data_IF_396501932074
#
_entry.id   IF_396501932074
#
_cell.length_a   1.000
_cell.length_b   1.000
_cell.length_c   1.000
_cell.angle_alpha   90.00
_cell.angle_beta   90.00
_cell.angle_gamma   90.00
#
_symmetry.space_group_name_H-M   'P 1'
#
loop_
_entity.id
_entity.type
_entity.pdbx_description
1 polymer ?
#
# COMPACT_ATOMS: atom_id res chain seq x y z
N UNK A 1 -2.20 20.07 45.56
CA UNK A 1 -3.17 20.69 44.99
C UNK A 1 -3.72 20.59 43.71
N UNK A 2 -2.99 20.09 43.26
CA UNK A 2 -4.07 19.95 41.66
C UNK A 2 -5.03 18.97 41.51
N UNK A 3 -5.38 17.73 42.41
CA UNK A 3 -5.82 16.57 42.51
C UNK A 3 -7.27 16.90 43.04
N UNK A 4 -8.15 18.20 43.97
CA UNK A 4 -8.64 18.94 44.67
C UNK A 4 -9.57 19.60 43.95
N UNK A 5 -8.86 19.70 42.41
CA UNK A 5 -9.67 20.82 41.21
C UNK A 5 -10.27 20.28 39.83
N UNK A 6 -9.64 18.58 40.23
CA UNK A 6 -10.37 17.38 39.22
C UNK A 6 -11.37 16.93 40.06
N UNK A 7 -11.68 17.04 41.04
CA UNK A 7 -12.48 16.05 42.02
C UNK A 7 -13.99 17.13 41.90
N UNK A 8 -13.37 18.40 41.96
CA UNK A 8 -14.94 19.21 41.98
C UNK A 8 -15.62 19.82 40.70
N UNK A 9 -14.53 19.55 39.70
CA UNK A 9 -14.79 19.40 38.14
C UNK A 9 -16.02 18.33 37.99
N UNK A 10 -15.72 17.16 38.41
CA UNK A 10 -16.38 16.10 37.91
C UNK A 10 -17.82 15.88 39.19
N UNK A 11 -18.01 17.18 39.77
CA UNK A 11 -18.67 17.17 41.06
C UNK A 11 -20.26 17.94 40.61
N UNK A 12 -19.93 18.75 39.43
CA UNK A 12 -20.68 19.70 38.76
C UNK A 12 -21.06 18.95 37.28
N UNK A 13 -20.83 17.96 37.00
CA UNK A 13 -21.81 17.54 35.92
C UNK A 13 -23.28 17.15 35.94
N UNK A 14 -24.13 17.47 34.95
CA UNK A 14 -25.72 17.21 35.05
C UNK A 14 -26.01 15.82 34.84
N UNK A 15 -26.69 14.92 35.72
CA UNK A 15 -27.38 13.85 36.42
C UNK A 15 -27.17 12.98 34.37
N UNK A 16 -27.79 13.70 33.59
CA UNK A 16 -27.92 13.51 32.01
C UNK A 16 -26.73 12.51 31.90
N UNK A 17 -25.56 13.04 32.29
CA UNK A 17 -24.28 12.59 31.05
C UNK A 17 -23.76 11.37 31.95
N UNK A 18 -23.99 11.28 33.33
CA UNK A 18 -23.36 9.65 33.98
C UNK A 18 -24.03 8.72 34.02
N UNK A 19 -25.35 8.31 32.96
CA UNK A 19 -26.11 7.26 32.78
C UNK A 19 -25.56 7.00 31.35
N UNK A 20 -25.14 7.07 30.87
CA UNK A 20 -24.61 7.26 29.64
C UNK A 20 -23.33 6.05 29.44
N UNK A 21 -22.60 5.89 30.46
CA UNK A 21 -21.24 5.45 30.50
C UNK A 21 -21.27 4.01 30.97
N UNK A 22 -22.54 3.81 31.51
CA UNK A 22 -22.31 2.23 32.59
C UNK A 22 -22.87 1.35 31.47
N UNK A 23 -22.18 -0.19 31.25
CA UNK A 23 -22.63 -2.06 30.73
C UNK A 23 -23.42 -1.78 31.40
N UNK A 24 -24.61 -2.64 30.28
CA UNK A 24 -25.21 -3.57 30.69
C UNK A 24 -26.77 -3.26 31.28
N UNK A 25 -27.79 -3.50 30.34
CA UNK A 25 -28.95 -4.52 30.50
C UNK A 25 -29.63 -4.33 29.75
N UNK A 26 -30.51 -5.00 28.85
CA UNK A 26 -31.79 -4.89 27.61
C UNK A 26 -32.73 -4.56 28.10
N UNK A 27 -33.41 -3.50 27.15
CA UNK A 27 -34.57 -2.61 27.88
C UNK A 27 -35.80 -3.82 26.57
N UNK A 28 -36.54 -4.01 27.63
CA UNK A 28 -37.74 -4.31 26.84
C UNK A 28 -38.34 -3.89 25.58
N UNK A 29 -38.42 -4.42 24.73
CA UNK A 29 -39.43 -3.71 23.58
C UNK A 29 -40.23 -4.52 23.41
N UNK A 30 -41.82 -3.00 23.46
CA UNK A 30 -43.36 -3.58 23.15
C UNK A 30 -43.20 -4.64 21.97
N UNK A 31 -44.27 -5.62 22.28
CA UNK A 31 -44.68 -6.58 21.52
C UNK A 31 -45.49 -5.76 20.40
N UNK A 32 -45.37 -6.03 18.80
CA UNK A 32 -46.00 -5.99 17.49
C UNK A 32 -45.98 -7.43 17.20
N UNK A 33 -47.58 -8.06 16.87
CA UNK A 33 -47.72 -9.13 16.62
C UNK A 33 -47.31 -9.28 15.31
N UNK A 34 -46.89 -10.58 15.48
CA UNK A 34 -46.12 -11.34 14.25
C UNK A 34 -47.47 -11.97 13.00
N UNK A 35 -46.70 -11.62 12.07
CA UNK A 35 -47.20 -12.13 10.87
C UNK A 35 -46.05 -13.23 10.80
N UNK A 36 -46.73 -14.49 10.78
CA UNK A 36 -45.99 -15.84 10.42
C UNK A 36 -46.76 -15.97 9.00
N UNK A 37 -45.69 -17.12 7.90
CA UNK A 37 -44.86 -16.97 6.86
C UNK A 37 -44.10 -16.06 6.15
N UNK A 38 -43.07 -16.58 6.26
CA UNK A 38 -41.72 -15.92 5.70
C UNK A 38 -40.42 -17.17 5.61
N UNK A 39 -40.52 -17.90 6.83
CA UNK A 39 -39.32 -18.97 6.52
C UNK A 39 -39.09 -19.63 5.90
N UNK A 40 -40.59 -20.04 4.84
CA UNK A 40 -40.59 -21.79 4.36
C UNK A 40 -40.12 -21.05 2.98
N UNK A 41 -39.89 -20.32 2.39
CA UNK A 41 -39.45 -19.96 1.28
C UNK A 41 -37.72 -19.43 1.21
N UNK A 42 -37.01 -19.14 1.99
CA UNK A 42 -35.71 -18.76 2.33
C UNK A 42 -34.86 -20.44 2.11
N UNK A 43 -35.03 -21.33 2.96
CA UNK A 43 -34.12 -22.32 2.76
C UNK A 43 -34.53 -23.10 1.56
N UNK A 44 -35.24 -23.04 0.87
CA UNK A 44 -35.35 -23.94 -0.75
C UNK A 44 -34.71 -23.39 -1.35
N UNK A 45 -34.26 -21.73 -1.46
CA UNK A 45 -33.07 -20.90 -2.50
C UNK A 45 -31.90 -21.13 -2.01
N UNK A 46 -31.13 -21.42 -0.70
CA UNK A 46 -29.99 -21.67 -0.20
C UNK A 46 -29.62 -22.90 -0.80
N UNK A 47 -30.81 -24.02 -0.88
CA UNK A 47 -30.82 -25.40 -1.24
C UNK A 47 -29.84 -25.32 -2.86
N UNK A 48 -30.42 -24.89 -3.84
CA UNK A 48 -30.61 -24.27 -5.00
C UNK A 48 -29.20 -23.71 -5.52
N UNK A 49 -28.66 -22.73 -4.38
CA UNK A 49 -27.38 -22.24 -4.86
C UNK A 49 -26.41 -23.35 -3.96
N UNK A 50 -26.16 -23.75 -3.19
CA UNK A 50 -24.99 -24.61 -2.67
C UNK A 50 -25.27 -26.06 -3.89
N UNK A 51 -25.34 -25.98 -4.57
CA UNK A 51 -25.72 -27.62 -5.68
C UNK A 51 -24.54 -27.33 -7.27
N UNK A 52 -25.39 -25.95 -7.33
CA UNK A 52 -23.70 -25.37 -8.36
C UNK A 52 -22.41 -24.98 -8.53
N UNK A 53 -22.12 -25.14 -6.87
CA UNK A 53 -20.72 -24.67 -7.03
C UNK A 53 -19.85 -25.89 -6.53
N UNK A 54 -20.05 -27.03 -6.51
CA UNK A 54 -19.68 -28.15 -6.47
C UNK A 54 -19.37 -28.57 -7.59
N UNK A 55 -18.47 -28.30 -8.89
CA UNK A 55 -17.52 -28.62 -9.75
C UNK A 55 -16.56 -28.20 -9.23
N UNK A 56 -15.05 -29.18 -9.25
CA UNK A 56 -14.09 -28.64 -8.78
C UNK A 56 -13.64 -27.86 -10.17
N UNK A 57 -13.81 -27.13 -10.06
CA UNK A 57 -12.89 -25.70 -11.07
C UNK A 57 -11.56 -26.45 -11.17
N UNK A 58 -11.36 -27.42 -12.28
CA UNK A 58 -9.74 -27.56 -12.75
C UNK A 58 -8.88 -26.09 -13.10
N UNK A 59 -8.15 -25.65 -12.93
CA UNK A 59 -7.16 -24.33 -12.98
C UNK A 59 -7.66 -23.92 -14.98
N UNK A 60 -8.81 -23.58 -15.30
CA UNK A 60 -8.66 -23.17 -16.48
C UNK A 60 -7.77 -22.54 -16.96
N UNK A 61 -6.82 -23.22 -17.92
CA UNK A 61 -5.86 -22.24 -18.59
C UNK A 61 -6.56 -21.31 -19.34
N UNK A 62 -5.79 -20.35 -19.28
CA UNK A 62 -6.33 -18.98 -19.15
C UNK A 62 -6.52 -18.71 -20.93
N UNK A 63 -8.12 -18.38 -21.66
CA UNK A 63 -7.83 -18.85 -23.02
C UNK A 63 -7.12 -17.83 -23.24
N UNK A 64 -6.19 -18.73 -24.88
CA UNK A 64 -4.98 -17.98 -25.41
C UNK A 64 -5.59 -16.80 -25.67
N UNK A 65 -4.80 -15.43 -25.15
CA UNK A 65 -5.44 -14.39 -26.00
C UNK A 65 -4.67 -14.38 -27.32
N UNK A 66 -5.10 -13.43 -28.19
CA UNK A 66 -4.88 -13.44 -29.46
C UNK A 66 -3.06 -12.92 -29.67
N UNK A 67 -2.72 -13.84 -30.39
CA UNK A 67 -0.74 -14.15 -30.09
C UNK A 67 -0.33 -14.85 -29.58
N UNK A 68 -1.21 -15.50 -28.52
CA UNK A 68 -0.68 -16.88 -28.08
C UNK A 68 -0.37 -16.03 -26.65
N UNK A 69 -0.61 -15.31 -25.84
CA UNK A 69 -0.15 -14.79 -24.81
C UNK A 69 -1.26 -15.32 -23.76
N UNK A 70 -1.09 -15.54 -22.43
CA UNK A 70 -2.23 -15.37 -22.01
C UNK A 70 -3.41 -14.26 -21.28
N UNK A 71 -4.70 -14.23 -21.28
CA UNK A 71 -5.59 -13.38 -20.79
C UNK A 71 -4.93 -13.14 -19.29
N UNK A 72 -5.32 -11.56 -18.96
CA UNK A 72 -4.99 -10.76 -17.70
C UNK A 72 -6.27 -10.72 -17.31
N UNK A 73 -6.56 -11.15 -15.54
CA UNK A 73 -7.44 -10.36 -14.84
C UNK A 73 -7.04 -9.51 -14.16
N UNK A 74 -8.17 -8.32 -13.93
CA UNK A 74 -7.59 -7.14 -13.29
C UNK A 74 -8.57 -7.56 -11.66
N UNK A 75 -7.57 -7.65 -10.65
CA UNK A 75 -8.61 -7.58 -9.23
C UNK A 75 -8.74 -6.12 -8.71
N UNK A 76 -10.12 -6.26 -8.03
CA UNK A 76 -11.24 -5.11 -7.72
C UNK A 76 -11.65 -5.30 -6.37
N UNK A 77 -10.25 -5.08 -5.58
CA UNK A 77 -9.93 -5.56 -3.93
C UNK A 77 -10.12 -4.51 -3.05
N UNK A 78 -10.25 -3.13 -3.42
CA UNK A 78 -9.85 -1.91 -2.74
C UNK A 78 -11.26 -1.40 -1.67
N UNK A 79 -11.99 -2.47 -1.66
CA UNK A 79 -13.47 -2.04 -0.59
C UNK A 79 -13.46 -2.10 0.66
N UNK A 80 -11.99 -2.26 1.16
CA UNK A 80 -11.89 -2.20 2.47
C UNK A 80 -11.10 -0.98 2.98
N UNK A 81 -10.23 -0.51 2.30
CA UNK A 81 -9.74 1.40 2.37
C UNK A 81 -10.44 2.31 2.72
N UNK A 82 -10.04 3.03 4.12
CA UNK A 82 -11.12 4.28 4.47
C UNK A 82 -10.36 5.60 4.04
N UNK A 83 -11.06 5.96 2.31
CA UNK A 83 -10.13 6.95 1.74
C UNK A 83 -9.59 7.24 0.49
N UNK A 84 -9.40 7.60 -0.39
CA UNK A 84 -8.95 7.52 -1.31
C UNK A 84 -7.51 8.41 -2.06
N UNK A 85 -6.70 7.81 -3.15
CA UNK A 85 -5.73 8.62 -3.35
C UNK A 85 -5.92 10.22 -3.94
N UNK A 86 -5.65 11.36 -3.40
CA UNK A 86 -5.89 12.26 -3.48
C UNK A 86 -4.53 13.39 -2.88
N UNK A 87 -4.50 14.51 -3.53
CA UNK A 87 -2.97 14.91 -3.52
C UNK A 87 -3.40 16.49 -3.26
N UNK A 88 -2.95 17.35 -2.45
CA UNK A 88 -3.16 18.58 -2.38
C UNK A 88 -2.25 19.57 -3.20
N UNK A 89 -1.98 20.43 -3.60
CA UNK A 89 -1.08 21.44 -4.34
C UNK A 89 -1.83 22.65 -4.77
N UNK A 90 -1.24 23.32 -4.73
CA UNK A 90 -1.44 24.62 -5.44
C UNK A 90 -1.66 24.55 -7.25
N UNK A 91 -0.33 24.05 -7.68
CA UNK A 91 0.33 23.46 -9.00
C UNK A 91 0.92 21.86 -9.11
N UNK A 92 0.31 21.22 -9.80
CA UNK A 92 0.30 20.06 -10.24
C UNK A 92 2.07 20.08 -10.06
N UNK A 93 3.33 20.74 -10.79
CA UNK A 93 4.20 20.52 -10.51
C UNK A 93 4.98 20.27 -9.09
N UNK A 94 4.10 21.31 -8.05
CA UNK A 94 4.67 20.94 -7.04
C UNK A 94 4.68 19.40 -6.49
N UNK A 95 3.50 18.05 -6.99
CA UNK A 95 3.63 17.06 -6.83
C UNK A 95 5.35 16.14 -7.85
N UNK A 96 5.94 15.94 -7.12
CA UNK A 96 7.37 15.95 -7.76
C UNK A 96 7.80 14.19 -7.34
N UNK A 97 8.47 13.34 -8.53
CA UNK A 97 8.91 12.31 -8.23
C UNK A 97 10.11 12.56 -9.54
N UNK A 98 10.62 11.21 -9.35
CA UNK A 98 11.52 11.06 -10.44
C UNK A 98 11.61 9.52 -11.23
N UNK A 99 10.51 9.29 -11.66
CA UNK A 99 10.14 8.40 -12.86
C UNK A 99 10.73 8.62 -13.46
N UNK A 100 11.54 7.18 -14.19
CA UNK A 100 12.49 7.52 -15.46
C UNK A 100 11.56 6.91 -16.51
N UNK A 101 10.09 7.21 -16.43
CA UNK A 101 9.47 7.23 -17.66
C UNK A 101 8.77 8.62 -17.94
N UNK A 102 8.90 8.99 -19.58
CA UNK A 102 8.54 10.37 -20.12
C UNK A 102 7.45 10.12 -20.94
N UNK A 103 6.57 10.71 -21.87
CA UNK A 103 5.97 10.45 -22.87
C UNK A 103 6.98 10.44 -24.31
N UNK A 104 8.77 10.48 -24.17
CA UNK A 104 9.16 10.30 -25.05
C UNK A 104 9.75 8.79 -25.49
N UNK A 105 9.64 8.60 -24.60
CA UNK A 105 10.17 7.28 -23.57
C UNK A 105 10.06 5.97 -24.48
N UNK A 106 10.79 5.46 -25.71
CA UNK A 106 10.06 4.19 -26.76
C UNK A 106 10.03 3.04 -26.16
N UNK A 107 9.08 2.72 -25.47
CA UNK A 107 8.89 1.52 -24.96
C UNK A 107 7.52 0.76 -26.01
N UNK A 108 7.24 -0.24 -26.19
CA UNK A 108 6.46 -1.42 -26.68
C UNK A 108 5.66 -2.30 -25.96
N UNK A 109 6.91 -2.79 -24.95
CA UNK A 109 6.09 -3.96 -24.02
C UNK A 109 6.70 -3.73 -22.96
N UNK A 110 5.66 -4.18 -22.14
CA UNK A 110 6.47 -4.38 -20.61
C UNK A 110 6.38 -5.51 -19.64
N UNK A 111 7.46 -6.07 -18.49
CA UNK A 111 6.77 -7.46 -18.55
C UNK A 111 5.67 -7.27 -17.31
N UNK A 112 4.60 -8.75 -16.89
CA UNK A 112 3.75 -8.56 -16.14
C UNK A 112 4.28 -9.96 -15.18
N UNK A 113 4.11 -9.53 -14.05
CA UNK A 113 4.41 -11.01 -12.96
C UNK A 113 3.33 -10.90 -12.32
N UNK A 114 2.98 -12.32 -11.81
CA UNK A 114 2.00 -12.83 -11.46
C UNK A 114 2.66 -12.75 -9.07
N UNK A 115 2.02 -12.03 -9.30
CA UNK A 115 2.15 -12.00 -7.37
C UNK A 115 1.75 -13.69 -6.77
N UNK A 116 2.86 -13.75 -6.08
CA UNK A 116 3.08 -15.22 -5.66
C UNK A 116 2.50 -15.13 -4.16
N UNK A 117 2.13 -13.85 -3.90
CA UNK A 117 1.44 -14.14 -2.54
C UNK A 117 -0.27 -13.97 -3.15
N UNK A 118 -0.92 -14.91 -1.97
CA UNK A 118 -2.58 -14.63 -2.40
C UNK A 118 -2.71 -14.40 -0.99
N UNK A 119 -4.34 -13.69 -0.67
CA UNK A 119 -4.71 -13.48 0.71
C UNK A 119 -5.94 -14.22 0.85
N UNK A 120 -6.63 -14.80 1.45
CA UNK A 120 -7.62 -15.39 1.61
C UNK A 120 -8.20 -13.88 2.48
N UNK A 121 -9.79 -14.90 2.42
CA UNK A 121 -11.39 -13.64 2.85
C UNK A 121 -10.69 -13.61 4.35
N UNK A 122 -9.65 -13.53 5.12
CA UNK A 122 -9.67 -13.26 6.75
C UNK A 122 -7.75 -12.58 6.56
N UNK A 123 -7.39 -11.92 5.33
CA UNK A 123 -6.46 -11.65 4.90
C UNK A 123 -5.03 -12.46 5.50
N UNK A 124 -5.17 -13.91 5.10
CA UNK A 124 -4.23 -14.53 5.67
C UNK A 124 -3.56 -14.58 4.86
N UNK A 125 -1.86 -14.78 4.48
CA UNK A 125 -0.87 -14.43 3.68
C UNK A 125 -0.56 -15.98 3.01
N UNK A 126 -0.44 -16.53 2.01
CA UNK A 126 0.35 -17.82 1.65
C UNK A 126 0.67 -17.34 0.40
N UNK A 127 2.02 -18.73 0.23
CA UNK A 127 2.67 -18.27 -1.01
C UNK A 127 4.13 -17.75 -0.36
N UNK A 128 4.61 -17.53 0.91
CA UNK A 128 5.78 -16.47 1.22
C UNK A 128 6.61 -17.55 1.30
N UNK A 129 7.97 -17.15 1.03
CA UNK A 129 9.31 -18.06 0.43
C UNK A 129 10.25 -17.61 1.91
N UNK A 130 10.08 -18.28 2.51
CA UNK A 130 10.82 -18.33 4.15
C UNK A 130 12.11 -18.09 4.18
N UNK A 131 12.88 -19.23 2.86
CA UNK A 131 14.34 -19.27 2.70
C UNK A 131 14.49 -17.85 1.99
N UNK A 132 13.72 -17.56 0.92
CA UNK A 132 14.15 -16.29 0.18
C UNK A 132 14.06 -14.94 1.29
N UNK A 133 13.32 -15.20 2.48
CA UNK A 133 13.14 -14.08 3.29
C UNK A 133 14.47 -13.82 3.78
N UNK A 134 15.04 -14.95 4.65
CA UNK A 134 16.27 -14.92 5.38
C UNK A 134 17.68 -14.97 4.34
N UNK A 135 17.21 -15.45 3.11
CA UNK A 135 18.43 -14.59 2.19
C UNK A 135 18.31 -13.12 2.26
N UNK A 136 17.51 -12.13 2.02
CA UNK A 136 17.41 -10.98 2.34
C UNK A 136 17.63 -10.40 3.83
N UNK A 137 17.35 -11.16 4.71
CA UNK A 137 17.79 -10.83 5.59
C UNK A 137 18.95 -10.58 6.09
N UNK A 138 19.89 -11.97 5.35
CA UNK A 138 21.40 -12.00 5.79
C UNK A 138 21.76 -10.88 4.76
N UNK A 139 21.14 -10.82 3.72
CA UNK A 139 22.07 -9.91 2.46
C UNK A 139 22.06 -8.16 2.71
N UNK A 140 21.02 -7.99 3.50
CA UNK A 140 20.53 -6.57 4.25
C UNK A 140 21.65 -6.33 5.54
N UNK A 141 21.48 -7.77 6.31
CA UNK A 141 22.62 -7.82 7.46
C UNK A 141 23.91 -7.46 7.24
N UNK A 142 24.68 -8.08 6.44
CA UNK A 142 25.89 -8.09 5.47
C UNK A 142 26.29 -6.89 4.87
N UNK A 143 25.48 -6.14 4.13
CA UNK A 143 25.66 -4.55 4.16
C UNK A 143 25.60 -3.41 5.02
N UNK A 144 24.99 -3.75 6.05
CA UNK A 144 25.04 -3.05 7.32
C UNK A 144 26.68 -3.74 8.06
N UNK A 145 27.10 -4.52 7.82
CA UNK A 145 28.38 -4.67 8.43
C UNK A 145 28.20 -5.61 9.77
N UNK A 146 26.95 -6.33 9.81
CA UNK A 146 26.74 -6.66 10.87
C UNK A 146 27.63 -8.85 11.04
N UNK A 147 27.49 -9.20 12.12
CA UNK A 147 28.53 -11.02 12.48
C UNK A 147 27.40 -11.80 11.97
N UNK A 148 27.13 -11.89 10.63
CA UNK A 148 25.92 -12.94 10.74
C UNK A 148 26.11 -14.09 10.41
N UNK A 149 27.28 -14.87 10.23
CA UNK A 149 27.91 -16.32 11.20
C UNK A 149 27.51 -16.32 12.37
N UNK A 150 27.68 -15.16 13.65
CA UNK A 150 27.58 -15.53 15.23
C UNK A 150 25.77 -15.08 15.07
N UNK A 151 25.19 -14.33 14.75
CA UNK A 151 23.48 -13.88 15.47
C UNK A 151 22.40 -14.69 14.79
N UNK A 152 21.80 -14.91 15.83
CA UNK A 152 20.61 -15.71 15.87
C UNK A 152 19.56 -15.24 14.75
N UNK A 153 18.67 -15.74 14.25
CA UNK A 153 17.87 -15.62 13.57
C UNK A 153 16.51 -16.33 13.92
N UNK A 154 15.55 -15.32 14.72
CA UNK A 154 14.52 -15.62 14.79
C UNK A 154 13.55 -15.10 14.10
N UNK A 155 12.22 -15.56 14.62
CA UNK A 155 10.89 -15.47 14.04
C UNK A 155 9.83 -14.96 14.52
N UNK A 156 8.57 -14.51 14.00
CA UNK A 156 6.96 -13.85 15.02
C UNK A 156 6.14 -15.33 14.71
N UNK A 157 6.98 -16.67 14.40
CA UNK A 157 5.44 -17.63 14.90
C UNK A 157 5.19 -17.33 16.55
N UNK A 158 4.21 -18.26 16.40
CA UNK A 158 3.39 -17.96 17.67
C UNK A 158 4.46 -19.44 18.88
N UNK A 159 4.08 -18.91 19.76
CA UNK A 159 4.45 -20.13 20.58
C UNK A 159 4.04 -21.54 20.96
N UNK A 160 4.77 -22.32 21.13
CA UNK A 160 3.93 -23.65 21.25
C UNK A 160 2.52 -23.24 21.98
N UNK A 161 2.51 -22.86 23.30
CA UNK A 161 1.36 -22.32 23.88
C UNK A 161 0.26 -21.76 23.80
N UNK A 162 0.45 -20.92 22.34
CA UNK A 162 -0.33 -19.97 21.97
C UNK A 162 -0.76 -21.14 20.50
N UNK A 163 0.16 -21.38 20.06
CA UNK A 163 -0.37 -22.88 19.01
C UNK A 163 -1.46 -23.58 19.56
N UNK A 164 -1.39 -24.15 20.72
CA UNK A 164 -1.82 -25.02 21.15
C UNK A 164 -3.77 -24.61 21.56
N UNK A 165 -3.64 -23.31 22.43
CA UNK A 165 -4.85 -22.63 22.26
C UNK A 165 -5.51 -22.27 21.22
N UNK A 166 -4.96 -21.50 19.65
CA UNK A 166 -5.89 -21.57 18.94
C UNK A 166 -6.22 -22.73 18.23
N UNK A 167 -5.35 -24.08 18.34
CA UNK A 167 -5.64 -25.35 17.96
C UNK A 167 -6.96 -26.01 18.71
N UNK A 168 -7.28 -25.44 20.13
CA UNK A 168 -8.08 -25.52 21.16
C UNK A 168 -9.85 -24.97 20.42
N UNK A 169 -9.47 -23.39 19.78
CA UNK A 169 -10.71 -22.59 19.41
C UNK A 169 -10.99 -23.30 18.36
N UNK A 170 -10.19 -23.58 17.23
CA UNK A 170 -10.83 -24.13 16.01
C UNK A 170 -11.22 -25.47 16.38
N UNK A 171 -10.93 -26.42 17.40
CA UNK A 171 -11.58 -27.24 17.40
C UNK A 171 -12.90 -27.44 18.10
N UNK A 172 -13.54 -26.32 19.22
CA UNK A 172 -14.53 -26.11 19.21
C UNK A 172 -15.50 -25.76 18.47
N UNK A 173 -15.04 -25.10 17.41
CA UNK A 173 -15.98 -24.63 16.44
C UNK A 173 -16.15 -25.88 15.23
N UNK A 174 -15.83 -26.96 15.54
CA UNK A 174 -15.41 -28.08 14.47
C UNK A 174 -14.78 -27.69 13.11
N UNK A 175 -14.22 -26.79 13.74
CA UNK A 175 -12.70 -26.31 12.39
C UNK A 175 -11.49 -27.21 12.19
N UNK A 176 -10.44 -26.87 11.58
CA UNK A 176 -9.22 -27.60 11.68
C UNK A 176 -8.86 -26.31 11.73
N UNK A 177 -7.46 -25.85 11.99
CA UNK A 177 -6.56 -24.78 11.82
C UNK A 177 -5.71 -24.83 10.58
N UNK A 178 -6.04 -23.73 9.65
CA UNK A 178 -5.96 -23.73 8.11
C UNK A 178 -4.02 -23.82 8.03
N UNK A 179 -3.96 -24.55 6.87
CA UNK A 179 -2.46 -25.13 6.38
C UNK A 179 -1.88 -23.65 6.31
N UNK A 180 -0.50 -23.65 7.13
CA UNK A 180 0.10 -22.29 7.01
C UNK A 180 -0.29 -21.06 7.94
N UNK A 181 -0.97 -21.42 8.78
CA UNK A 181 -1.40 -20.36 10.25
C UNK A 181 -0.99 -20.21 10.90
N UNK A 182 0.17 -21.16 11.53
CA UNK A 182 1.27 -20.40 12.00
C UNK A 182 2.31 -20.57 11.82
N UNK A 183 2.42 -19.98 10.29
CA UNK A 183 4.31 -19.63 9.90
C UNK A 183 3.97 -18.65 9.97
N UNK A 184 5.27 -17.99 10.51
CA UNK A 184 5.86 -16.76 10.98
C UNK A 184 5.44 -15.82 9.58
N UNK A 185 4.98 -14.79 9.68
CA UNK A 185 5.02 -13.44 8.76
C UNK A 185 6.53 -12.84 9.01
N UNK A 186 7.01 -13.09 9.69
CA UNK A 186 8.30 -11.83 9.30
C UNK A 186 9.65 -13.48 10.20
N UNK A 187 11.21 -12.78 9.58
CA UNK A 187 12.03 -13.16 10.18
C UNK A 187 12.98 -12.10 10.89
N UNK A 188 13.78 -11.80 11.52
CA UNK A 188 14.09 -10.87 11.92
C UNK A 188 15.58 -11.18 12.76
N UNK A 189 16.63 -10.48 12.62
CA UNK A 189 17.87 -10.64 13.56
C UNK A 189 17.99 -8.95 13.90
N UNK A 190 18.79 -9.12 15.11
CA UNK A 190 18.84 -7.91 16.08
C UNK A 190 20.37 -7.80 16.66
N UNK A 191 21.17 -7.07 16.24
CA UNK A 191 22.67 -6.84 16.87
C UNK A 191 22.98 -4.88 17.33
N UNK A 192 23.59 -4.80 17.73
CA UNK A 192 24.28 -3.56 18.43
C UNK A 192 23.13 -1.98 17.77
N UNK A 193 22.34 -2.11 18.30
CA UNK A 193 21.00 -1.23 18.08
C UNK A 193 20.48 -1.18 16.58
N UNK A 194 20.23 -2.27 16.11
CA UNK A 194 20.19 -2.28 14.79
C UNK A 194 19.57 -3.30 14.54
N UNK A 195 18.00 -3.07 14.32
CA UNK A 195 16.85 -4.33 14.19
C UNK A 195 16.39 -4.32 12.62
N UNK A 196 16.92 -5.76 12.25
CA UNK A 196 16.55 -5.69 10.62
C UNK A 196 15.02 -7.24 10.77
N UNK A 197 14.06 -6.68 9.60
CA UNK A 197 13.00 -7.10 9.77
C UNK A 197 12.35 -7.39 8.52
N UNK A 198 11.88 -8.50 7.89
CA UNK A 198 11.95 -9.01 6.82
C UNK A 198 10.49 -9.93 6.49
N UNK A 199 9.86 -9.31 6.03
CA UNK A 199 7.95 -9.27 6.27
C UNK A 199 7.89 -10.13 4.79
N UNK A 200 6.65 -11.15 4.71
CA UNK A 200 6.26 -12.03 3.47
C UNK A 200 6.46 -11.16 2.13
N UNK A 201 6.13 -9.88 1.84
CA UNK A 201 6.37 -9.15 0.77
C UNK A 201 7.72 -8.94 0.49
N UNK A 202 8.79 -9.88 1.18
CA UNK A 202 9.72 -9.12 0.85
C UNK A 202 10.56 -7.91 0.76
N UNK A 203 10.30 -7.11 2.07
CA UNK A 203 10.83 -6.04 2.61
C UNK A 203 11.40 -5.94 4.01
N UNK A 204 12.54 -5.35 3.59
CA UNK A 204 13.41 -5.23 4.70
C UNK A 204 13.29 -4.12 5.43
N UNK A 205 12.97 -3.92 6.68
CA UNK A 205 12.77 -3.05 7.47
C UNK A 205 13.85 -3.04 8.76
N UNK A 206 14.48 -1.69 8.92
CA UNK A 206 16.18 -1.86 9.01
C UNK A 206 15.36 -0.54 10.28
N UNK A 207 15.37 -0.54 11.67
CA UNK A 207 15.24 0.36 12.66
C UNK A 207 16.51 0.59 13.14
N UNK A 208 16.69 1.67 13.78
CA UNK A 208 17.51 1.84 14.63
C UNK A 208 17.48 2.36 15.97
N UNK A 209 17.95 1.99 16.82
CA UNK A 209 17.66 1.62 18.35
C UNK A 209 18.82 2.12 19.19
N UNK A 210 19.68 3.34 19.50
CA UNK A 210 18.62 4.43 19.22
C UNK A 210 18.68 5.14 17.86
N UNK A 211 17.76 5.65 17.69
CA UNK A 211 17.72 6.57 16.43
C UNK A 211 18.70 7.28 16.32
N UNK A 212 19.55 7.48 14.56
CA UNK A 212 20.60 7.95 14.33
C UNK A 212 20.37 10.17 14.27
N UNK A 213 20.99 10.76 14.95
CA UNK A 213 21.11 12.14 14.64
C UNK A 213 21.93 12.39 13.78
N UNK A 214 21.45 12.86 12.30
CA UNK A 214 22.10 13.64 11.39
C UNK A 214 22.90 14.42 11.70
N UNK A 215 24.15 15.19 11.09
CA UNK A 215 24.74 16.09 11.35
C UNK A 215 23.81 17.42 11.46
N UNK A 216 24.08 18.65 12.05
CA UNK A 216 23.19 19.84 12.10
C UNK A 216 23.09 20.78 11.15
N UNK A 217 24.12 20.66 9.97
CA UNK A 217 23.59 20.82 8.47
C UNK A 217 22.48 20.42 7.64
N UNK A 218 22.38 19.04 7.85
CA UNK A 218 21.11 18.05 7.38
C UNK A 218 19.65 18.67 8.51
N UNK A 219 18.81 19.43 7.51
CA UNK A 219 17.09 19.18 8.45
C UNK A 219 16.20 17.92 7.41
N UNK A 220 16.51 16.48 8.20
CA UNK A 220 15.61 16.06 7.51
C UNK A 220 14.54 16.08 8.79
N UNK A 221 13.68 16.50 8.82
CA UNK A 221 11.72 16.39 9.44
C UNK A 221 10.83 16.27 8.14
N UNK A 222 9.75 16.04 8.56
CA UNK A 222 8.40 15.62 7.73
C UNK A 222 8.12 16.51 7.14
N UNK A 223 8.70 17.90 7.46
CA UNK A 223 7.87 19.35 6.82
C UNK A 223 9.24 20.42 6.29
N UNK A 224 10.63 19.50 6.22
CA UNK A 224 11.80 20.16 5.30
C UNK A 224 11.37 20.47 3.93
N UNK A 225 12.02 21.46 3.45
CA UNK A 225 11.54 21.92 1.99
C UNK A 225 12.82 21.20 0.85
N UNK A 226 11.96 21.23 0.08
CA UNK A 226 12.69 20.36 -1.17
C UNK A 226 14.39 20.02 -1.26
N UNK A 227 14.63 21.41 -1.11
CA UNK A 227 16.21 21.71 -0.90
C UNK A 227 17.04 20.91 0.11
N UNK A 228 16.45 21.10 1.18
CA UNK A 228 16.63 20.67 2.43
C UNK A 228 16.38 19.00 2.19
N UNK A 229 15.80 18.47 1.69
CA UNK A 229 15.63 16.55 1.67
C UNK A 229 16.60 16.58 0.29
N UNK A 230 16.80 17.10 -0.72
CA UNK A 230 17.86 17.15 -1.21
C UNK A 230 19.31 16.73 -0.70
N UNK A 231 19.69 17.79 -0.27
CA UNK A 231 20.60 17.78 0.70
C UNK A 231 20.39 16.65 1.37
N UNK A 232 20.15 16.21 2.51
CA UNK A 232 19.85 14.39 3.09
C UNK A 232 19.40 13.63 2.48
N UNK A 233 19.19 13.76 0.79
CA UNK A 233 19.52 12.56 0.33
C UNK A 233 20.78 12.29 -0.15
N UNK A 234 21.56 13.30 -0.74
CA UNK A 234 22.92 13.43 -1.37
C UNK A 234 23.54 12.17 -0.17
N UNK A 235 23.59 12.92 1.44
CA UNK A 235 24.16 12.42 2.39
C UNK A 235 24.03 11.01 2.75
N UNK A 236 22.50 10.67 2.50
CA UNK A 236 22.34 9.23 2.94
C UNK A 236 22.93 8.10 2.19
N UNK A 237 23.04 9.15 0.69
CA UNK A 237 23.42 8.35 -0.84
C UNK A 237 24.85 7.53 -0.47
N UNK A 238 25.64 8.67 0.04
CA UNK A 238 27.32 7.99 0.32
C UNK A 238 27.28 7.50 1.78
N UNK A 239 26.80 8.11 2.78
CA UNK A 239 26.71 7.65 4.07
C UNK A 239 26.72 6.08 3.95
N UNK A 240 25.31 4.99 3.38
CA UNK A 240 24.74 4.40 3.22
C UNK A 240 24.87 3.65 2.07
N UNK A 241 25.85 4.23 1.36
CA UNK A 241 25.88 3.45 -0.27
C UNK A 241 25.85 1.59 -0.21
N UNK A 242 26.71 1.08 0.73
CA UNK A 242 26.49 -0.27 0.67
C UNK A 242 24.93 -0.87 1.34
N UNK A 243 24.39 0.28 2.08
CA UNK A 243 23.02 -0.53 2.43
C UNK A 243 22.07 -0.42 1.24
N UNK A 244 21.70 0.45 0.95
CA UNK A 244 21.63 1.06 -0.82
C UNK A 244 22.11 0.01 -2.04
N UNK A 245 23.36 -0.68 -1.79
CA UNK A 245 23.89 -1.32 -2.79
C UNK A 245 22.85 -1.85 -3.94
N UNK A 246 23.33 -0.37 -4.76
CA UNK A 246 22.84 -0.10 -6.16
C UNK A 246 23.87 0.00 -6.88
N UNK A 247 24.05 -0.29 -7.99
CA UNK A 247 25.32 0.19 -9.29
C UNK A 247 25.21 1.42 -9.66
N UNK A 248 24.23 1.92 -10.27
CA UNK A 248 24.15 3.15 -10.65
C UNK A 248 22.59 3.78 -9.58
N UNK A 249 22.56 3.91 -8.08
CA UNK A 249 22.01 4.59 -7.52
C UNK A 249 21.20 6.09 -8.32
N UNK A 250 19.80 6.40 -8.65
CA UNK A 250 18.94 7.25 -8.53
C UNK A 250 18.19 7.80 -7.44
N UNK A 251 18.40 9.08 -6.72
CA UNK A 251 17.55 9.57 -6.07
C UNK A 251 16.39 9.80 -6.57
N UNK A 252 15.34 9.66 -5.70
CA UNK A 252 13.72 9.95 -6.29
C UNK A 252 13.23 10.83 -4.66
N UNK A 253 13.04 11.94 -5.19
CA UNK A 253 12.55 13.24 -4.02
C UNK A 253 10.82 12.62 -4.44
N UNK A 254 10.11 12.25 -3.42
CA UNK A 254 8.85 12.03 -4.04
C UNK A 254 7.61 12.99 -3.27
N UNK A 255 6.65 12.82 -3.46
CA UNK A 255 5.60 13.65 -2.75
C UNK A 255 5.80 15.17 -3.14
N UNK A 256 5.24 15.74 -2.17
CA UNK A 256 4.89 17.84 -2.48
C UNK A 256 3.88 17.86 -1.95
N UNK A 257 2.72 17.21 -1.91
CA UNK A 257 1.41 17.59 -1.56
C UNK A 257 1.58 18.07 0.07
N UNK A 258 0.20 19.18 0.14
CA UNK A 258 0.44 19.75 1.13
C UNK A 258 -0.71 18.91 2.12
N UNK A 259 -0.36 18.65 3.58
CA UNK A 259 -0.88 18.09 4.79
C UNK A 259 -2.48 18.80 4.96
N UNK A 260 -3.07 17.77 4.79
CA UNK A 260 -4.76 18.04 5.29
C UNK A 260 -4.55 18.66 6.62
N UNK A 261 -4.27 19.72 6.65
CA UNK A 261 -4.76 20.52 7.86
C UNK A 261 -6.18 21.20 7.64
N UNK A 262 -7.32 21.38 8.53
CA UNK A 262 -8.30 22.13 8.44
C UNK A 262 -7.67 23.82 8.64
N UNK A 263 -8.52 24.49 8.55
CA UNK A 263 -8.25 26.09 9.18
C UNK A 263 -8.11 26.31 10.57
N UNK A 264 -9.45 24.80 10.90
CA UNK A 264 -9.71 25.44 12.59
C UNK A 264 -8.25 24.22 13.26
N UNK A 265 -7.49 23.74 12.31
CA UNK A 265 -6.30 22.75 12.95
C UNK A 265 -4.69 23.49 12.28
N UNK A 266 -5.09 24.38 11.90
CA UNK A 266 -3.82 25.41 11.36
C UNK A 266 -4.12 26.33 12.60
N UNK A 267 -4.93 26.71 13.35
CA UNK A 267 -5.02 27.66 13.69
C UNK A 267 -4.71 27.01 15.47
N UNK A 268 -5.46 25.99 16.05
CA UNK A 268 -5.92 25.16 17.04
C UNK A 268 -4.20 24.93 17.37
N UNK A 269 -3.04 24.51 16.10
CA UNK A 269 -2.12 23.36 16.29
C UNK A 269 -1.04 24.06 15.77
N UNK A 270 -1.09 25.38 15.66
CA UNK A 270 0.36 26.10 14.17
C UNK A 270 0.09 25.41 13.14
N UNK A 271 -0.39 24.26 12.95
CA UNK A 271 0.09 23.83 11.73
C UNK A 271 -0.35 24.57 10.36
N UNK A 272 1.36 24.88 9.82
CA UNK A 272 1.83 25.14 8.74
C UNK A 272 1.26 24.13 7.75
N UNK A 273 0.75 24.98 6.58
CA UNK A 273 0.61 24.28 5.66
C UNK A 273 2.14 24.13 4.53
N UNK A 274 2.62 22.81 5.22
CA UNK A 274 3.75 22.17 5.15
C UNK A 274 3.45 20.68 3.85
N UNK A 275 4.36 21.12 3.39
CA UNK A 275 4.72 19.90 2.60
C UNK A 275 5.36 18.97 2.34
N UNK A 276 5.09 17.97 2.55
CA UNK A 276 5.76 16.32 2.71
C UNK A 276 6.77 15.72 1.50
N UNK A 277 8.06 15.80 1.57
CA UNK A 277 8.92 14.81 0.60
C UNK A 277 9.18 13.68 1.66
N UNK A 278 9.35 12.56 0.52
CA UNK A 278 10.04 11.30 0.63
C UNK A 278 11.47 10.56 -0.03
N UNK A 279 12.08 10.50 0.48
CA UNK A 279 13.53 10.09 0.43
C UNK A 279 13.41 8.42 -0.10
N UNK A 280 13.79 8.37 -1.40
CA UNK A 280 14.12 6.87 -2.08
C UNK A 280 14.56 6.27 -3.22
N UNK A 281 15.44 5.51 -3.30
CA UNK A 281 17.03 5.25 -4.20
C UNK A 281 16.25 3.98 -5.33
N UNK A 282 16.76 4.12 -6.28
CA UNK A 282 16.83 3.21 -7.26
C UNK A 282 17.14 2.83 -8.12
N UNK A 283 17.81 1.50 -8.61
CA UNK A 283 19.43 1.73 -9.48
C UNK A 283 18.77 1.92 -11.18
N UNK A 284 19.08 2.80 -11.45
CA UNK A 284 19.18 3.81 -12.68
C UNK A 284 19.94 2.91 -13.72
N UNK A 285 20.59 1.48 -13.27
CA UNK A 285 21.02 0.85 -14.55
C UNK A 285 20.39 0.62 -15.50
N UNK A 286 20.76 -0.44 -16.53
CA UNK A 286 20.01 -0.92 -18.00
C UNK A 286 19.43 0.11 -18.55
N UNK A 287 18.41 -0.50 -19.39
CA UNK A 287 17.89 -0.09 -20.22
C UNK A 287 16.36 0.41 -19.90
N UNK A 288 15.58 1.51 -20.38
CA UNK A 288 13.88 1.62 -19.90
C UNK A 288 13.43 1.23 -19.35
N UNK A 289 13.55 -0.20 -20.02
CA UNK A 289 12.59 -1.59 -19.11
C UNK A 289 13.01 -1.59 -17.71
N UNK A 290 14.34 -1.84 -17.60
CA UNK A 290 14.84 -2.27 -16.09
C UNK A 290 14.84 -1.02 -15.22
N UNK A 291 14.54 0.26 -15.47
CA UNK A 291 14.85 1.37 -14.88
C UNK A 291 13.48 1.53 -14.40
N UNK A 292 12.36 1.38 -15.25
CA UNK A 292 10.93 1.64 -14.91
C UNK A 292 10.80 0.25 -13.49
N UNK A 293 11.40 -0.74 -13.77
CA UNK A 293 10.91 -2.20 -13.06
C UNK A 293 11.85 -1.70 -11.93
N UNK A 294 13.20 -0.94 -11.93
CA UNK A 294 13.79 -0.55 -10.51
C UNK A 294 12.95 0.42 -9.74
N UNK A 295 12.77 1.22 -10.46
CA UNK A 295 11.93 2.30 -10.06
C UNK A 295 10.54 1.82 -9.12
N UNK A 296 10.04 0.71 -9.68
CA UNK A 296 8.63 0.51 -9.45
C UNK A 296 8.61 -0.60 -7.86
N UNK A 297 9.76 -1.31 -8.31
CA UNK A 297 9.92 -2.29 -7.27
C UNK A 297 11.20 -2.80 -6.38
N UNK A 298 12.28 -2.16 -6.24
CA UNK A 298 13.61 -2.47 -5.99
C UNK A 298 13.83 -0.86 -5.57
N UNK A 299 13.58 -0.56 -4.28
CA UNK A 299 13.97 0.76 -3.78
C UNK A 299 14.61 0.80 -2.58
N UNK A 300 15.43 1.73 -1.99
CA UNK A 300 15.47 1.67 -0.65
C UNK A 300 15.38 2.52 -0.24
N UNK A 301 14.08 3.23 0.91
CA UNK A 301 13.66 4.43 1.96
C UNK A 301 14.26 4.88 2.85
N UNK A 302 14.46 5.77 3.05
CA UNK A 302 14.54 6.38 4.51
C UNK A 302 13.61 7.02 5.46
N UNK A 303 13.59 7.04 6.34
CA UNK A 303 12.39 7.73 7.48
C UNK A 303 13.10 8.72 8.26
N UNK A 304 12.91 9.69 8.99
CA UNK A 304 12.87 10.20 9.89
C UNK A 304 11.56 10.33 10.77
N UNK A 305 12.07 10.61 12.47
CA UNK A 305 10.98 10.23 13.58
C UNK A 305 10.25 11.88 13.62
N UNK A 306 9.57 12.07 14.40
CA UNK A 306 9.26 13.64 14.61
C UNK A 306 10.13 14.56 15.05
N UNK A 307 11.01 13.56 15.53
CA UNK A 307 12.97 14.77 16.43
C UNK A 307 13.53 14.88 15.16
N UNK A 308 12.95 14.43 13.37
CA UNK A 308 14.13 14.68 12.83
C UNK A 308 15.68 13.91 12.52
N UNK A 309 15.32 12.47 13.76
CA UNK A 309 16.36 12.05 13.53
C UNK A 309 16.03 10.39 12.77
N UNK A 310 16.90 9.70 11.70
CA UNK A 310 17.12 9.09 11.31
C UNK A 310 16.54 7.37 12.25
N UNK A 311 15.07 7.24 11.88
CA UNK A 311 14.67 5.68 12.78
C UNK A 311 14.62 4.91 12.16
N UNK A 312 14.55 4.54 10.45
CA UNK A 312 14.03 3.68 9.54
C UNK A 312 14.74 3.79 8.16
N UNK A 313 15.04 2.54 8.28
CA UNK A 313 14.95 2.77 6.30
C UNK A 313 14.60 1.10 5.65
N UNK A 314 13.82 1.07 4.83
CA UNK A 314 13.34 0.38 3.79
C UNK A 314 14.10 -0.51 2.88
N UNK A 315 14.17 -1.60 2.57
CA UNK A 315 15.02 -1.95 1.58
C UNK A 315 13.74 -2.99 0.42
N UNK A 316 13.03 -2.51 -0.43
CA UNK A 316 12.09 -3.45 -1.19
C UNK A 316 12.63 -4.20 -2.15
N UNK A 317 12.20 -5.30 -2.08
CA UNK A 317 12.57 -6.53 -3.07
C UNK A 317 11.78 -7.52 -3.16
N UNK A 318 10.53 -7.23 -3.82
CA UNK A 318 9.63 -8.18 -3.78
C UNK A 318 10.00 -8.95 -5.33
N UNK A 319 9.37 -10.66 -4.45
CA UNK A 319 9.96 -11.94 -5.94
C UNK A 319 8.96 -11.73 -7.06
N UNK A 320 9.67 -11.21 -8.03
CA UNK A 320 9.02 -10.89 -9.28
C UNK A 320 9.74 -12.78 -10.14
N UNK A 321 9.67 -13.45 -8.96
CA UNK A 321 10.31 -14.89 -10.23
C UNK A 321 9.05 -15.38 -11.03
N UNK A 322 7.80 -15.18 -10.41
CA UNK A 322 6.29 -15.52 -11.60
C UNK A 322 6.85 -14.48 -12.60
N UNK A 323 7.30 -14.49 -13.53
CA UNK A 323 6.96 -13.36 -14.65
C UNK A 323 6.31 -14.00 -15.62
N UNK A 324 5.30 -13.37 -16.02
CA UNK A 324 4.13 -14.55 -17.10
C UNK A 324 4.81 -14.13 -18.43
N UNK A 325 4.86 -13.25 -19.00
CA UNK A 325 5.54 -12.41 -20.29
C UNK A 325 5.83 -11.15 -20.25
N UNK A 326 6.38 -10.27 -21.48
CA UNK A 326 6.53 -9.44 -21.82
C UNK A 326 5.27 -9.19 -23.11
N UNK A 327 4.23 -7.59 -22.00
CA UNK A 327 2.90 -7.99 -23.47
C UNK A 327 3.14 -6.43 -23.70
N UNK A 328 2.37 -6.06 -25.04
CA UNK A 328 2.28 -4.85 -25.77
C UNK A 328 1.82 -4.56 -24.98
N UNK A 329 1.67 -3.28 -24.86
CA UNK A 329 1.39 -1.59 -24.05
C UNK A 329 0.99 -0.76 -25.02
N UNK A 330 -0.02 -0.01 -25.00
CA UNK A 330 -0.62 1.13 -25.74
C UNK A 330 0.28 2.46 -25.25
N UNK A 331 -0.03 3.31 -25.79
CA UNK A 331 0.34 4.75 -25.54
C UNK A 331 -0.40 5.38 -24.37
N UNK A 332 0.04 6.79 -24.08
CA UNK A 332 -0.32 7.32 -23.03
C UNK A 332 -1.82 8.18 -23.23
N UNK A 333 -1.26 8.65 -24.60
CA UNK A 333 -2.51 9.40 -26.15
C UNK A 333 -4.01 8.10 -26.03
N UNK A 334 -3.47 6.66 -26.32
CA UNK A 334 -4.46 5.73 -25.88
C UNK A 334 -5.14 5.26 -24.94
N UNK A 335 -4.20 5.53 -23.40
CA UNK A 335 -4.95 5.32 -22.46
C UNK A 335 -5.61 6.25 -22.38
N UNK A 336 -5.39 8.07 -22.53
CA UNK A 336 -6.24 8.58 -22.01
C UNK A 336 -7.70 8.77 -23.19
N UNK A 337 -7.50 8.48 -24.34
CA UNK A 337 -8.74 7.96 -25.06
C UNK A 337 -10.14 6.97 -24.20
N UNK A 338 -9.13 5.93 -23.50
CA UNK A 338 -9.57 4.68 -22.43
C UNK A 338 -10.06 5.52 -21.33
N UNK A 339 -9.62 6.65 -20.53
CA UNK A 339 -9.87 6.80 -19.68
C UNK A 339 -10.75 7.88 -20.02
N UNK A 340 -11.19 8.98 -20.99
CA UNK A 340 -12.49 9.51 -21.49
C UNK A 340 -13.99 8.88 -21.17
N UNK A 341 -13.57 7.27 -21.86
CA UNK A 341 -14.46 6.32 -22.15
C UNK A 341 -14.71 5.51 -20.97
N UNK A 342 -14.37 5.69 -19.39
CA UNK A 342 -14.66 5.36 -18.25
C UNK A 342 -13.89 3.87 -18.30
N UNK A 343 -13.18 3.66 -18.62
CA UNK A 343 -12.13 2.57 -19.00
C UNK A 343 -11.08 2.54 -17.68
N UNK A 344 -11.28 2.97 -16.56
CA UNK A 344 -10.19 3.00 -15.59
C UNK A 344 -10.75 2.33 -13.78
N UNK A 345 -9.92 2.29 -13.25
CA UNK A 345 -9.23 2.45 -11.80
C UNK A 345 -9.45 3.48 -11.03
N UNK A 346 -10.23 3.64 -9.67
CA UNK A 346 -9.82 5.07 -8.76
C UNK A 346 -10.58 4.83 -8.05
N UNK A 347 -9.72 5.06 -6.53
CA UNK A 347 -10.45 5.13 -5.12
C UNK A 347 -11.36 6.41 -4.97
N UNK A 348 -10.57 7.57 -6.12
CA UNK A 348 -11.55 8.92 -5.85
C UNK A 348 -12.98 8.75 -6.03
N UNK A 349 -13.62 9.02 -4.89
CA UNK A 349 -15.31 9.05 -4.66
C UNK A 349 -15.75 9.71 -6.23
N UNK A 350 -15.83 10.45 -6.93
CA UNK A 350 -16.38 11.23 -7.99
C UNK A 350 -16.00 10.58 -9.45
N UNK A 351 -16.81 10.37 -10.52
CA UNK A 351 -16.41 10.20 -11.90
C UNK A 351 -15.31 11.16 -12.30
N UNK A 352 -14.61 10.36 -13.53
CA UNK A 352 -14.01 12.09 -14.25
C UNK A 352 -14.49 13.52 -14.33
N UNK A 353 -14.18 13.77 -14.15
CA UNK A 353 -14.73 15.46 -14.50
C UNK A 353 -14.48 15.93 -15.65
N UNK A 354 -13.42 15.35 -16.42
CA UNK A 354 -13.41 15.85 -18.19
C UNK A 354 -11.55 16.03 -17.69
N UNK A 355 -11.27 15.76 -19.42
CA UNK A 355 -10.22 15.65 -19.81
C UNK A 355 -9.13 16.61 -20.05
N UNK A 356 -9.94 17.71 -19.46
CA UNK A 356 -9.40 18.86 -20.03
C UNK A 356 -8.75 19.40 -18.08
N UNK A 357 -9.10 18.72 -17.17
CA UNK A 357 -8.70 18.61 -15.46
C UNK A 357 -7.21 17.62 -15.46
N UNK A 358 -7.13 17.09 -16.76
CA UNK A 358 -6.07 16.03 -16.30
C UNK A 358 -4.68 16.92 -16.13
N UNK A 359 -3.85 16.79 -15.46
CA UNK A 359 -2.89 17.98 -15.16
C UNK A 359 -1.50 17.10 -15.37
N UNK A 360 -1.18 15.75 -15.20
CA UNK A 360 0.17 14.47 -15.35
C UNK A 360 -0.52 13.19 -15.09
N UNK A 361 0.47 12.88 -16.39
CA UNK A 361 0.37 11.15 -16.26
C UNK A 361 2.35 10.54 -16.33
N UNK A 362 1.78 9.45 -15.55
CA UNK A 362 2.81 8.56 -15.33
C UNK A 362 2.63 6.89 -15.55
N UNK A 363 4.11 6.52 -15.86
CA UNK A 363 3.78 4.58 -16.35
C UNK A 363 3.98 4.16 -14.84
N UNK A 364 3.48 3.79 -14.26
CA UNK A 364 3.71 2.58 -12.96
C UNK A 364 3.08 1.01 -13.13
N UNK A 365 3.47 0.73 -11.95
CA UNK A 365 2.98 -0.78 -11.48
C UNK A 365 2.33 -0.37 -10.20
N UNK A 366 1.12 -1.06 -10.41
CA UNK A 366 0.20 -1.03 -9.03
C UNK A 366 0.74 -2.64 -8.35
N UNK A 367 1.29 -2.09 -6.81
CA UNK A 367 2.07 -3.00 -6.40
C UNK A 367 1.26 -3.87 -5.00
N UNK A 368 0.37 -3.52 -4.82
CA UNK A 368 -0.58 -3.74 -3.92
C UNK A 368 -0.45 -5.44 -3.62
N UNK A 369 -0.46 -5.52 -2.25
CA UNK A 369 -0.09 -7.12 -1.65
C UNK A 369 -1.52 -8.07 -2.27
N UNK A 370 -3.00 -7.57 -2.74
CA UNK A 370 -3.67 -7.65 -3.55
C UNK A 370 -4.21 -8.28 -4.51
N UNK A 371 -3.23 -7.54 -5.40
CA UNK A 371 -3.04 -7.57 -6.85
C UNK A 371 -2.13 -9.13 -7.48
N UNK A 372 -3.17 -9.20 -7.93
CA UNK A 372 -3.37 -10.84 -8.44
C UNK A 372 -2.07 -10.78 -9.89
N UNK A 373 -2.01 -9.71 -10.57
CA UNK A 373 -0.96 -9.40 -11.45
C UNK A 373 -0.17 -7.73 -10.86
N UNK A 374 1.48 -8.10 -10.79
CA UNK A 374 1.84 -6.68 -10.98
C UNK A 374 1.69 -6.42 -12.53
N UNK A 375 1.33 -5.52 -12.68
CA UNK A 375 1.25 -4.75 -14.46
C UNK A 375 1.18 -3.39 -14.65
N UNK A 376 1.48 -2.85 -15.88
CA UNK A 376 1.75 -1.49 -15.88
C UNK A 376 0.90 -0.48 -15.76
N UNK A 377 0.54 0.49 -15.17
CA UNK A 377 -0.47 1.83 -15.55
C UNK A 377 -0.48 2.28 -15.97
N UNK A 378 -1.08 3.81 -16.85
CA UNK A 378 -0.91 4.79 -16.87
C UNK A 378 -2.04 5.66 -15.73
N UNK A 379 -1.01 6.27 -14.90
CA UNK A 379 -1.39 6.87 -13.59
C UNK A 379 -1.98 8.53 -13.75
N UNK A 380 -3.30 8.89 -14.01
CA UNK A 380 -3.69 10.25 -14.39
C UNK A 380 -3.81 10.93 -13.25
N UNK A 381 -3.09 12.37 -12.57
CA UNK A 381 -3.35 12.88 -12.14
C UNK A 381 -4.77 13.99 -12.25
N UNK A 382 -5.71 14.13 -11.94
CA UNK A 382 -6.62 14.73 -12.42
C UNK A 382 -7.42 15.46 -11.43
N UNK A 383 -7.32 17.16 -11.57
CA UNK A 383 -8.03 18.27 -10.82
C UNK A 383 -9.47 17.78 -10.72
N UNK A 384 -9.83 17.64 -9.27
CA UNK A 384 -11.19 17.82 -8.61
C UNK A 384 -11.55 19.03 -8.42
N UNK A 385 -12.40 19.75 -9.75
CA UNK A 385 -13.35 20.83 -9.33
C UNK A 385 -14.10 21.32 -8.57
N UNK A 386 -14.79 20.03 -7.77
CA UNK A 386 -15.72 20.04 -6.99
C UNK A 386 -15.50 20.28 -5.34
N UNK A 387 -14.10 19.70 -5.36
CA UNK A 387 -12.95 19.83 -3.98
C UNK A 387 -12.29 21.06 -3.87
N UNK A 388 -12.24 22.11 -4.56
CA UNK A 388 -11.81 23.28 -4.57
C UNK A 388 -11.72 24.33 -3.31
N UNK A 389 -10.69 24.38 -3.03
CA UNK A 389 -10.95 25.41 -1.01
C UNK A 389 -10.51 26.94 -1.85
N UNK A 390 -11.50 27.71 -0.78
CA UNK A 390 -11.52 28.62 -1.11
C UNK A 390 -9.80 29.37 -0.91
N UNK A 391 -8.62 29.28 -0.72
CA UNK A 391 -7.01 29.46 -0.60
C UNK A 391 -6.29 29.26 -2.10
N UNK A 392 -6.70 28.90 -3.02
CA UNK A 392 -6.26 28.59 -3.81
C UNK A 392 -5.63 27.19 -4.00
N UNK A 393 -5.66 26.69 -3.33
CA UNK A 393 -5.20 24.87 -3.24
C UNK A 393 -6.00 24.07 -3.40
N UNK A 394 -5.65 23.09 -4.75
CA UNK A 394 -6.28 22.64 -5.56
C UNK A 394 -5.99 20.84 -4.81
N UNK A 395 -7.08 20.05 -5.58
CA UNK A 395 -6.80 18.67 -5.13
C UNK A 395 -6.90 17.98 -6.57
N UNK A 396 -6.61 17.04 -6.44
CA UNK A 396 -6.03 16.02 -7.28
C UNK A 396 -6.25 14.94 -6.98
N UNK A 397 -7.00 14.06 -8.19
CA UNK A 397 -7.35 12.25 -7.29
C UNK A 397 -6.26 11.87 -8.88
N UNK A 398 -5.98 10.38 -8.09
CA UNK A 398 -5.55 9.47 -9.00
C UNK A 398 -6.37 8.45 -9.70
N UNK A 399 -5.83 8.39 -11.36
CA UNK A 399 -6.78 7.25 -12.57
C UNK A 399 -6.21 6.67 -12.97
N UNK A 400 -6.63 5.08 -12.79
CA UNK A 400 -5.30 4.84 -13.39
C UNK A 400 -6.74 3.80 -14.74
N UNK A 401 -5.46 3.62 -15.73
CA UNK A 401 -6.16 2.97 -16.83
C UNK A 401 -4.98 1.73 -17.42
N UNK A 402 -5.43 0.77 -17.42
CA UNK A 402 -4.24 -0.29 -17.53
C UNK A 402 -3.87 -0.39 -18.94
N UNK A 403 -1.98 -0.09 -18.72
CA UNK A 403 -1.14 0.05 -20.33
C UNK A 403 -1.02 -1.41 -21.04
N UNK A 404 -1.17 -2.23 -20.13
CA UNK A 404 -1.21 -3.58 -21.16
C UNK A 404 -2.49 -3.46 -22.41
N UNK A 405 -2.39 -3.82 -23.93
CA UNK A 405 -3.33 -3.95 -24.58
C UNK A 405 -4.66 -4.65 -24.30
N UNK A 406 -5.85 -3.76 -24.51
CA UNK A 406 -7.21 -4.93 -24.02
C UNK A 406 -7.45 -5.43 -24.53
N UNK A 407 -6.62 -6.24 -25.52
CA UNK A 407 -7.07 -7.67 -26.41
C UNK A 407 -6.65 -8.90 -25.38
N UNK A 408 -5.99 -8.35 -24.35
CA UNK A 408 -5.04 -9.23 -23.39
C UNK A 408 -5.54 -8.92 -21.56
N UNK A 409 -6.97 -8.06 -21.75
CA UNK A 409 -7.40 -7.84 -20.43
C UNK A 409 -8.58 -8.75 -20.67
N UNK A 410 -9.16 -9.36 -19.63
CA UNK A 410 -10.17 -10.16 -20.11
C UNK A 410 -11.42 -9.48 -19.18
N UNK A 411 -11.22 -8.71 -18.44
CA UNK A 411 -11.82 -7.93 -17.32
C UNK A 411 -11.55 -6.51 -17.52
N UNK A 412 -11.44 -5.76 -18.49
CA UNK A 412 -11.47 -4.13 -18.99
C UNK A 412 -12.08 -3.33 -17.69
N UNK A 413 -11.58 -2.48 -17.60
CA UNK A 413 -11.78 -1.54 -15.71
C UNK A 413 -12.61 -0.78 -16.41
N UNK A 414 -14.26 -0.49 -16.33
CA UNK A 414 -15.15 0.05 -16.46
C UNK A 414 -15.90 0.63 -15.29
N UNK A 415 -15.38 1.77 -15.00
CA UNK A 415 -16.29 2.54 -14.35
C UNK A 415 -17.60 2.55 -14.04
N UNK A 416 -17.80 1.77 -12.81
CA UNK A 416 -19.28 2.06 -12.81
C UNK A 416 -19.96 2.60 -11.49
N UNK A 417 -19.51 3.59 -10.77
CA UNK A 417 -20.03 4.50 -9.93
C UNK A 417 -19.64 4.06 -8.70
N UNK A 418 -19.22 2.58 -8.51
CA UNK A 418 -18.67 2.40 -6.77
C UNK A 418 -17.46 2.66 -6.44
N UNK A 419 -17.06 3.14 -4.94
CA UNK A 419 -15.86 3.10 -4.51
C UNK A 419 -15.30 1.91 -4.67
N UNK A 420 -14.40 1.62 -5.36
CA UNK A 420 -13.48 0.48 -5.53
C UNK A 420 -12.72 0.21 -4.11
#
# INVERSE_FOLDING_TARGET
MKNEVIFNAIGKADDKYIREAAPGEPKETQKRPWVKWGALAACLALAVFAVIKIIPENPVEPAPGLGGLPMLAITDDSSDEMGYEGYMAYDISEIVNNNPWTDATEISTLPVYQNLLAYDENYQVSGANFNKMKELLLNVANRLGMDVDNLEITDNAPDEKTQAAITEKFAKIGENVPEDYFSPSAVVIEDNGIKIEVNQQMTAKVTFEPAITLPDEYNFTHYATYEQIATVAEYLEEKYKDLIGMDNPQVNIHGGDYAIFSGEDIESYGAQQAQGYSIEFYDGSGDSTNQIINYNFFRVAFYCNDDGTLYLARVFQPNLSGKVEDYPIITADEAKELLENGNYITTVPEELPGLEYVAKVELVYRTGGTEQYFMPYYRFYVELPDMKRENGLKTYGAYYVPAVEGEYISNMPVWDGRFN
#
